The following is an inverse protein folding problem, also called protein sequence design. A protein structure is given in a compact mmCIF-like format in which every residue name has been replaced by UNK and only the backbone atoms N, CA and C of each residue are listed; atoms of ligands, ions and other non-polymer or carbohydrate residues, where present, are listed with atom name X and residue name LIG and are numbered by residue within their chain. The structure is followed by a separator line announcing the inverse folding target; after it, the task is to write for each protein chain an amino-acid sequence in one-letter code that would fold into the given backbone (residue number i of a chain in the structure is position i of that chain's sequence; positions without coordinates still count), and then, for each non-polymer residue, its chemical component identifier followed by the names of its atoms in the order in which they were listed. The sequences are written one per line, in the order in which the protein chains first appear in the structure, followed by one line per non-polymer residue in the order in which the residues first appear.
data_IF_936319788911
#
_entry.id   IF_936319788911
#
_cell.length_a   1.000
_cell.length_b   1.000
_cell.length_c   1.000
_cell.angle_alpha   90.00
_cell.angle_beta   90.00
_cell.angle_gamma   90.00
#
_symmetry.space_group_name_H-M   'P 1'
#
loop_
_entity.id
_entity.type
_entity.pdbx_description
1 polymer ?
#
# COMPACT_ATOMS: atom_id res chain seq x y z
N UNK A 1 13.72 -22.24 -7.58
CA UNK A 1 12.85 -21.73 -8.67
C UNK A 1 11.05 -21.45 -8.87
N UNK A 2 10.81 -20.51 -8.43
CA UNK A 2 8.81 -20.98 -8.38
C UNK A 2 8.61 -20.18 -9.97
N UNK A 3 7.82 -20.36 -10.53
CA UNK A 3 6.55 -19.84 -11.84
C UNK A 3 5.28 -19.59 -11.32
N UNK A 4 5.40 -17.87 -11.60
CA UNK A 4 3.85 -16.68 -11.42
C UNK A 4 2.71 -17.57 -12.73
N UNK A 5 1.99 -18.34 -12.40
CA UNK A 5 1.38 -18.93 -13.78
C UNK A 5 -0.08 -17.38 -14.06
N UNK A 6 -0.65 -17.49 -12.64
CA UNK A 6 -1.49 -16.52 -12.68
C UNK A 6 -1.64 -15.11 -11.88
N UNK A 7 -1.72 -13.95 -12.05
CA UNK A 7 -2.06 -12.91 -11.60
C UNK A 7 -2.88 -11.53 -11.63
N UNK A 8 -3.88 -11.33 -10.78
CA UNK A 8 -4.83 -10.75 -10.79
C UNK A 8 -4.85 -9.59 -9.40
N UNK A 9 -5.64 -8.66 -9.92
CA UNK A 9 -5.60 -7.52 -8.49
C UNK A 9 -7.38 -6.50 -9.00
N UNK A 10 -7.69 -6.91 -8.04
CA UNK A 10 -8.86 -5.94 -8.07
C UNK A 10 -9.37 -5.03 -6.88
N UNK A 11 -9.59 -3.80 -7.31
CA UNK A 11 -9.72 -2.85 -5.88
C UNK A 11 -10.75 -2.49 -5.71
N UNK A 12 -10.92 -3.27 -4.07
CA UNK A 12 -12.19 -3.51 -3.36
C UNK A 12 -12.52 -1.87 -2.41
N UNK A 13 -11.67 -1.22 -2.14
CA UNK A 13 -11.70 -0.43 -0.89
C UNK A 13 -12.49 -0.75 -0.08
N UNK A 14 -12.05 -1.62 0.66
CA UNK A 14 -12.44 -2.33 1.75
C UNK A 14 -12.55 -1.47 2.68
N UNK A 15 -11.53 -0.39 2.99
CA UNK A 15 -11.66 0.79 3.99
C UNK A 15 -12.69 1.79 3.73
N UNK A 16 -13.68 1.31 2.44
CA UNK A 16 -14.26 3.05 2.32
C UNK A 16 -15.02 3.31 2.99
N UNK A 17 -15.47 4.45 3.67
CA UNK A 17 -16.36 4.61 5.05
C UNK A 17 -15.92 4.36 5.94
N UNK A 18 -14.84 3.99 6.15
CA UNK A 18 -14.12 3.41 7.56
C UNK A 18 -13.40 4.59 8.30
N UNK A 19 -14.24 5.48 9.10
CA UNK A 19 -12.30 6.50 9.72
C UNK A 19 -12.23 6.24 11.13
N UNK A 20 -11.43 6.87 11.82
CA UNK A 20 -10.81 7.26 12.91
C UNK A 20 -12.02 6.51 13.97
N UNK A 21 -12.99 6.88 13.84
CA UNK A 21 -14.15 6.85 14.86
C UNK A 21 -15.15 6.11 14.75
N UNK A 22 -15.88 5.98 13.21
CA UNK A 22 -16.49 4.62 12.50
C UNK A 22 -15.65 3.12 11.93
N UNK A 23 -15.08 2.40 12.82
CA UNK A 23 -14.08 1.57 12.18
C UNK A 23 -14.94 -0.19 12.19
N UNK A 24 -16.19 0.19 10.93
CA UNK A 24 -16.93 -1.01 10.55
C UNK A 24 -16.72 -0.62 8.95
N UNK A 25 -16.43 -1.83 8.25
CA UNK A 25 -16.40 -2.23 7.15
C UNK A 25 -17.81 -1.96 7.27
N UNK A 26 -18.45 -1.35 5.82
CA UNK A 26 -19.56 -0.88 5.21
C UNK A 26 -20.53 -2.25 4.56
N UNK A 27 -21.56 -2.61 4.38
CA UNK A 27 -22.00 -3.39 4.12
C UNK A 27 -22.19 -3.84 2.01
N UNK A 28 -21.60 -2.69 2.03
CA UNK A 28 -21.53 -2.06 0.36
C UNK A 28 -20.30 -2.56 0.01
N UNK A 29 -19.12 -2.36 0.88
CA UNK A 29 -17.35 -2.80 0.73
C UNK A 29 -17.36 -4.24 0.88
N UNK A 30 -18.25 -4.73 1.94
CA UNK A 30 -18.29 -6.35 2.27
C UNK A 30 -18.45 -6.99 0.87
N UNK A 31 -19.77 -6.80 0.63
CA UNK A 31 -20.50 -7.43 -0.80
C UNK A 31 -19.37 -7.29 -1.97
N UNK A 32 -18.81 -6.11 -2.58
CA UNK A 32 -17.86 -5.94 -2.65
C UNK A 32 -17.08 -7.35 -2.79
N UNK A 33 -16.23 -7.30 -1.60
CA UNK A 33 -15.14 -8.25 -1.44
C UNK A 33 -15.64 -9.49 -1.49
N UNK A 34 -16.85 -10.13 -0.83
CA UNK A 34 -17.98 -11.52 -1.01
C UNK A 34 -17.65 -11.70 -2.81
N UNK A 35 -17.89 -10.89 -3.66
CA UNK A 35 -18.26 -11.13 -5.11
C UNK A 35 -16.81 -11.22 -6.06
N UNK A 36 -15.60 -10.67 -5.15
CA UNK A 36 -14.61 -10.98 -5.71
C UNK A 36 -14.01 -12.11 -5.32
N UNK A 37 -14.11 -12.30 -4.27
CA UNK A 37 -13.62 -13.67 -3.54
C UNK A 37 -14.74 -15.14 -3.46
N UNK A 38 -15.57 -15.03 -4.21
CA UNK A 38 -16.59 -15.76 -5.09
C UNK A 38 -16.07 -16.21 -6.38
N UNK A 39 -15.48 -15.37 -7.03
CA UNK A 39 -14.87 -15.36 -8.50
C UNK A 39 -13.45 -16.22 -8.32
N UNK A 40 -12.25 -15.96 -7.10
CA UNK A 40 -11.47 -16.63 -6.85
C UNK A 40 -11.52 -18.04 -6.92
N UNK A 41 -12.90 -18.18 -5.37
CA UNK A 41 -13.09 -19.43 -5.00
C UNK A 41 -13.39 -20.07 -6.34
N UNK A 42 -13.79 -19.87 -7.24
CA UNK A 42 -14.59 -20.54 -8.68
C UNK A 42 -12.88 -20.96 -9.05
N UNK A 43 -11.95 -19.79 -9.13
CA UNK A 43 -10.70 -20.28 -9.82
C UNK A 43 -9.66 -21.34 -9.04
N UNK A 44 -9.79 -21.33 -8.07
CA UNK A 44 -9.08 -22.18 -6.95
C UNK A 44 -9.61 -23.47 -7.11
N UNK A 45 -11.22 -23.68 -7.29
CA UNK A 45 -11.96 -24.82 -7.61
C UNK A 45 -11.66 -25.69 -9.37
N UNK A 46 -11.61 -24.62 -10.31
CA UNK A 46 -11.65 -25.01 -11.37
C UNK A 46 -9.73 -25.65 -11.77
N UNK A 47 -9.73 -24.61 -10.82
CA UNK A 47 -7.69 -25.27 -11.10
C UNK A 47 -7.05 -26.20 -10.18
N UNK A 48 -8.16 -26.19 -9.55
CA UNK A 48 -7.76 -27.81 -8.75
C UNK A 48 -6.20 -27.41 -7.46
N UNK A 49 -6.57 -26.05 -7.23
CA UNK A 49 -5.31 -25.09 -6.21
C UNK A 49 -5.75 -26.35 -4.68
N UNK A 50 -4.78 -27.06 -4.45
CA UNK A 50 -4.07 -27.63 -3.46
C UNK A 50 -4.23 -27.02 -1.81
N UNK A 51 -3.39 -26.12 -2.39
CA UNK A 51 -3.17 -24.74 -0.81
C UNK A 51 -3.61 -23.34 -1.49
N UNK A 52 -4.08 -23.05 -0.63
CA UNK A 52 -4.17 -21.48 -0.63
C UNK A 52 -3.95 -20.73 0.68
N UNK A 53 -2.93 -19.99 0.80
CA UNK A 53 -3.10 -18.74 1.49
C UNK A 53 -3.30 -17.28 1.57
N UNK A 54 -3.97 -17.55 2.54
CA UNK A 54 -5.43 -15.78 2.38
C UNK A 54 -5.01 -15.24 3.61
N UNK A 55 -4.83 -13.98 3.63
CA UNK A 55 -4.41 -13.09 4.66
C UNK A 55 -5.31 -12.11 4.90
N UNK A 56 -5.72 -11.29 5.91
CA UNK A 56 -7.02 -9.92 5.99
C UNK A 56 -5.91 -8.74 6.56
N UNK A 57 -5.79 -8.02 6.15
CA UNK A 57 -4.64 -7.07 6.58
C UNK A 57 -5.66 -5.86 7.23
N UNK A 58 -4.89 -4.40 7.58
CA UNK A 58 -5.59 -3.46 7.86
C UNK A 58 -6.95 -2.78 8.24
N UNK A 59 -7.55 -3.39 6.77
CA UNK A 59 -8.86 -2.86 7.26
C UNK A 59 -9.76 -3.62 7.73
N UNK A 60 -9.77 -5.32 7.76
CA UNK A 60 -10.32 -5.98 8.95
C UNK A 60 -9.80 -5.71 9.89
N UNK A 61 -8.55 -6.25 9.95
CA UNK A 61 -7.97 -6.02 11.22
C UNK A 61 -8.42 -4.78 12.27
N UNK A 62 -8.87 -3.83 11.96
CA UNK A 62 -9.28 -2.50 12.90
C UNK A 62 -10.42 -2.56 12.44
N UNK A 63 -11.44 -3.20 12.03
CA UNK A 63 -12.72 -3.30 11.70
C UNK A 63 -13.16 -3.82 13.55
N UNK A 64 -14.32 -3.11 13.83
CA UNK A 64 -15.11 -4.12 14.63
C UNK A 64 -15.88 -5.02 14.42
N UNK A 65 -16.16 -5.37 12.95
CA UNK A 65 -17.06 -5.89 12.70
C UNK A 65 -16.16 -7.14 11.81
N UNK A 66 -15.00 -6.55 11.66
CA UNK A 66 -14.29 -7.86 10.91
C UNK A 66 -14.11 -9.49 11.15
N UNK A 67 -13.84 -9.90 12.32
CA UNK A 67 -14.10 -11.22 12.92
C UNK A 67 -15.64 -11.45 12.32
N UNK A 68 -16.76 -10.97 12.35
CA UNK A 68 -17.90 -11.20 11.57
C UNK A 68 -17.69 -11.40 10.25
N UNK A 69 -17.16 -10.16 9.49
CA UNK A 69 -16.78 -10.62 7.88
C UNK A 69 -16.06 -11.61 7.70
N UNK A 70 -15.02 -12.03 8.52
CA UNK A 70 -14.24 -13.65 7.92
C UNK A 70 -14.57 -14.67 7.83
N UNK A 71 -15.83 -14.69 8.94
CA UNK A 71 -17.25 -15.66 8.85
C UNK A 71 -18.08 -15.52 7.85
N UNK A 72 -18.27 -15.01 7.23
CA UNK A 72 -19.29 -15.08 5.97
C UNK A 72 -18.42 -14.83 4.65
N UNK A 73 -16.68 -14.85 4.54
CA UNK A 73 -15.83 -15.03 3.76
C UNK A 73 -16.21 -16.75 3.66
N UNK A 74 -15.83 -17.33 4.96
CA UNK A 74 -15.20 -18.27 4.81
C UNK A 74 -17.03 -19.29 4.82
N UNK A 75 -17.98 -18.61 5.05
CA UNK A 75 -19.39 -19.54 4.54
C UNK A 75 -19.44 -19.30 3.24
N UNK A 76 -19.22 -17.98 2.34
CA UNK A 76 -19.77 -18.05 1.40
C UNK A 76 -19.06 -18.14 0.22
N UNK A 77 -17.39 -18.80 0.70
CA UNK A 77 -16.18 -19.02 -0.12
C UNK A 77 -15.64 -20.23 0.02
N UNK A 78 -15.98 -20.50 1.23
CA UNK A 78 -14.42 -21.63 1.32
C UNK A 78 -13.33 -21.13 1.58
N UNK A 79 -12.96 -20.11 1.59
CA UNK A 79 -11.33 -19.35 1.70
C UNK A 79 -11.03 -19.46 3.04
N UNK A 80 -9.96 -19.99 3.84
CA UNK A 80 -9.80 -20.05 4.88
C UNK A 80 -8.78 -18.80 4.93
N UNK A 81 -9.63 -17.52 5.45
CA UNK A 81 -8.76 -15.96 5.50
C UNK A 81 -8.57 -15.75 6.74
N UNK A 82 -7.35 -15.62 7.19
CA UNK A 82 -6.90 -15.04 8.69
C UNK A 82 -6.12 -13.62 8.55
N UNK A 83 -6.62 -12.84 9.86
CA UNK A 83 -5.96 -11.85 10.37
C UNK A 83 -4.57 -11.54 10.30
N UNK A 84 -4.05 -11.12 9.66
CA UNK A 84 -2.48 -10.85 10.26
C UNK A 84 -2.03 -9.38 10.99
N UNK A 85 -1.18 -9.48 12.26
CA UNK A 85 -0.58 -8.21 13.14
C UNK A 85 -0.12 -7.25 11.78
N UNK A 86 -0.06 -6.29 12.27
CA UNK A 86 0.66 -5.13 11.55
C UNK A 86 2.42 -5.57 11.79
N UNK A 87 2.57 -6.31 12.32
CA UNK A 87 4.17 -6.96 12.56
C UNK A 87 4.13 -7.90 11.48
N UNK A 88 2.89 -8.94 11.70
CA UNK A 88 3.34 -9.66 10.62
C UNK A 88 3.03 -9.65 9.06
N UNK A 89 2.33 -8.42 8.62
CA UNK A 89 2.23 -7.36 7.68
C UNK A 89 3.46 -6.81 7.07
N UNK A 90 4.11 -6.07 8.07
CA UNK A 90 5.55 -5.63 8.04
C UNK A 90 6.83 -6.71 7.83
N UNK A 91 6.86 -8.02 8.10
CA UNK A 91 7.69 -8.64 8.07
C UNK A 91 7.42 -9.52 6.65
N UNK A 92 6.01 -9.79 6.13
CA UNK A 92 5.81 -10.44 5.09
C UNK A 92 6.43 -9.19 3.86
N UNK A 93 5.67 -8.17 3.38
CA UNK A 93 6.12 -6.60 2.98
C UNK A 93 7.99 -6.81 3.36
N UNK A 94 8.48 -6.80 4.26
CA UNK A 94 10.11 -6.99 3.82
C UNK A 94 10.50 -8.35 3.30
N UNK A 95 9.93 -9.91 3.36
CA UNK A 95 10.30 -11.36 2.82
C UNK A 95 10.09 -10.36 1.42
N UNK A 96 8.72 -10.23 0.53
CA UNK A 96 8.50 -10.51 -0.65
C UNK A 96 10.14 -8.84 -0.90
N UNK A 97 10.17 -7.82 -0.28
CA UNK A 97 11.52 -6.95 -0.91
C UNK A 97 12.77 -7.74 -1.11
N UNK A 98 13.20 -8.35 -0.32
CA UNK A 98 14.62 -8.77 0.42
C UNK A 98 14.69 -9.83 -0.45
N UNK A 99 13.71 -11.12 -0.94
CA UNK A 99 14.04 -11.82 -2.04
C UNK A 99 14.17 -11.66 -3.30
N UNK A 100 14.28 -10.49 -3.48
CA UNK A 100 14.03 -9.35 -4.57
C UNK A 100 15.05 -8.34 -4.94
N UNK A 101 15.02 -7.71 -4.04
CA UNK A 101 15.96 -6.39 -4.38
C UNK A 101 17.19 -6.18 -3.42
N UNK A 102 18.15 -6.63 -4.02
CA UNK A 102 19.44 -6.51 -3.10
C UNK A 102 20.22 -5.46 -2.95
N UNK A 103 19.48 -5.24 -1.58
CA UNK A 103 19.83 -4.30 -0.73
C UNK A 103 19.79 -4.42 0.20
N UNK A 104 21.34 -3.54 1.17
CA UNK A 104 21.57 -4.26 2.42
C UNK A 104 20.62 -3.60 4.05
N UNK A 105 21.44 -2.51 3.32
CA UNK A 105 21.05 -0.90 4.29
C UNK A 105 19.54 -0.30 3.53
N UNK A 106 18.23 0.13 3.94
CA UNK A 106 17.14 0.67 3.71
C UNK A 106 16.12 0.68 5.02
N UNK A 107 15.42 2.18 4.27
CA UNK A 107 13.72 1.60 5.02
C UNK A 107 12.96 1.33 3.82
N UNK A 108 12.27 0.96 4.47
CA UNK A 108 10.88 0.14 3.37
C UNK A 108 9.70 1.00 4.33
N UNK A 109 8.58 1.22 2.93
CA UNK A 109 7.64 1.57 3.18
C UNK A 109 6.22 0.82 2.24
N UNK A 110 5.49 0.18 3.09
CA UNK A 110 4.48 -0.12 2.24
C UNK A 110 2.91 0.44 2.34
N UNK A 111 2.56 1.55 1.45
CA UNK A 111 1.31 1.97 1.87
C UNK A 111 -0.04 1.58 1.09
N UNK A 112 -0.37 0.63 1.79
CA UNK A 112 -1.89 0.53 1.68
C UNK A 112 -3.11 1.68 1.63
N UNK A 113 -4.21 0.88 1.76
CA UNK A 113 -5.58 1.44 1.59
C UNK A 113 -5.91 2.31 3.14
N UNK A 114 -5.76 1.36 4.18
CA UNK A 114 -5.74 1.76 5.62
C UNK A 114 -4.61 1.46 6.56
N UNK A 115 -3.62 1.40 6.33
CA UNK A 115 -2.29 1.78 6.96
C UNK A 115 -0.96 2.23 6.27
N UNK A 116 -0.12 2.24 6.33
CA UNK A 116 1.24 2.11 6.43
C UNK A 116 2.16 1.32 7.20
N UNK A 117 2.64 0.53 6.69
CA UNK A 117 4.11 -0.41 7.30
C UNK A 117 5.32 0.15 6.97
N UNK A 118 6.21 0.61 8.16
CA UNK A 118 7.38 1.07 7.65
C UNK A 118 8.29 0.17 8.81
N UNK A 119 9.17 -0.24 8.02
CA UNK A 119 10.59 -0.72 8.56
C UNK A 119 11.93 -0.26 8.27
N UNK A 120 12.83 -0.33 9.31
CA UNK A 120 14.28 0.05 9.17
C UNK A 120 14.80 -1.35 8.87
N UNK A 121 15.90 -1.26 8.10
CA UNK A 121 16.60 -2.83 7.56
C UNK A 121 17.99 -2.55 7.57
N UNK A 122 18.66 -3.11 8.50
CA UNK A 122 20.15 -2.88 8.73
C UNK A 122 21.07 -4.62 8.19
N UNK A 123 21.75 -4.58 7.60
CA UNK A 123 22.50 -5.84 7.24
C UNK A 123 21.40 -6.62 6.76
N UNK A 124 20.54 -6.46 5.61
CA UNK A 124 19.72 -7.18 5.09
C UNK A 124 18.26 -8.37 6.66
N UNK A 125 18.49 -7.49 7.68
CA UNK A 125 18.10 -7.55 8.83
C UNK A 125 17.08 -6.32 9.22
N UNK A 126 15.56 -6.68 9.70
CA UNK A 126 14.36 -5.75 9.58
C UNK A 126 15.49 -5.63 11.43
N UNK A 127 15.44 -4.48 11.73
CA UNK A 127 15.25 -4.05 13.20
C UNK A 127 14.27 -3.68 13.92
N UNK A 128 13.99 -2.53 13.14
CA UNK A 128 12.63 -1.69 13.50
C UNK A 128 11.49 -2.48 12.60
N UNK A 129 10.42 -2.10 13.37
CA UNK A 129 8.80 -2.11 12.22
C UNK A 129 7.70 -1.38 13.18
N UNK A 130 6.95 -0.59 12.38
CA UNK A 130 5.53 -0.20 12.83
C UNK A 130 4.13 0.09 11.61
N UNK A 131 3.36 -0.44 12.31
CA UNK A 131 2.38 -0.38 11.12
C UNK A 131 1.43 1.03 11.76
N UNK A 132 1.28 1.75 10.82
CA UNK A 132 0.55 2.96 11.26
C UNK A 132 -1.18 3.24 10.66
N UNK A 133 -2.05 3.20 11.19
CA UNK A 133 -3.54 3.35 10.59
C UNK A 133 -3.74 4.65 9.64
N UNK A 134 -2.81 5.04 9.15
CA UNK A 134 -2.77 6.05 7.84
C UNK A 134 -2.65 5.67 6.64
N UNK A 135 -3.65 5.13 5.74
CA UNK A 135 -3.82 4.44 4.74
C UNK A 135 -4.51 5.42 3.51
N UNK A 136 -4.36 5.27 2.41
CA UNK A 136 -4.31 6.71 1.09
C UNK A 136 -6.22 6.37 1.44
N UNK A 137 -6.92 5.16 1.46
CA UNK A 137 -8.49 5.30 1.41
C UNK A 137 -8.93 6.10 3.09
N UNK A 138 -7.72 5.53 3.93
CA UNK A 138 -8.55 5.97 5.39
C UNK A 138 -8.59 7.37 5.64
N UNK A 139 -7.35 8.07 4.95
CA UNK A 139 -7.13 9.05 5.26
C UNK A 139 -7.52 10.47 4.17
N UNK A 140 -7.93 9.57 3.01
CA UNK A 140 -9.34 10.25 2.38
C UNK A 140 -10.31 10.35 2.74
N UNK A 141 -11.04 9.37 3.71
CA UNK A 141 -12.52 9.60 4.03
C UNK A 141 -11.99 10.63 5.29
N UNK A 142 -11.01 10.26 6.18
CA UNK A 142 -11.04 11.67 7.11
C UNK A 142 -11.39 12.85 7.40
N UNK A 143 -10.45 13.46 5.97
CA UNK A 143 -10.03 14.43 5.33
C UNK A 143 -11.09 14.78 4.10
N UNK A 144 -12.16 14.36 4.25
CA UNK A 144 -12.90 14.55 2.64
C UNK A 144 -12.44 15.09 1.58
N UNK A 145 -11.56 14.43 1.38
CA UNK A 145 -10.35 14.56 0.16
C UNK A 145 -9.98 13.98 -1.23
N UNK A 146 -11.58 13.25 -1.59
CA UNK A 146 -11.43 12.90 -2.81
C UNK A 146 -11.65 13.42 -3.58
N UNK A 147 -12.08 14.32 -3.88
CA UNK A 147 -12.67 14.97 -4.95
C UNK A 147 -11.71 17.41 -4.71
N UNK A 148 -12.78 17.75 -3.66
CA UNK A 148 -11.92 19.25 -3.66
C UNK A 148 -10.98 19.02 -2.77
N UNK A 149 -9.95 19.73 -2.83
CA UNK A 149 -8.55 19.94 -1.76
C UNK A 149 -8.06 21.21 -1.91
N UNK A 150 -8.27 21.96 -1.34
CA UNK A 150 -7.62 23.33 -1.35
C UNK A 150 -6.03 23.18 -0.71
N UNK A 151 -5.52 24.32 -0.76
CA UNK A 151 -4.20 24.17 -0.66
C UNK A 151 -4.12 24.30 1.62
N UNK A 152 -5.40 24.61 1.96
CA UNK A 152 -5.44 24.79 3.84
C UNK A 152 -5.35 23.58 3.67
N UNK A 153 -6.60 22.13 3.40
CA UNK A 153 -6.96 21.36 3.93
C UNK A 153 -4.98 20.09 3.38
N UNK A 154 -4.60 20.76 2.01
CA UNK A 154 -3.48 19.96 2.17
C UNK A 154 -2.73 20.03 3.23
N UNK A 155 -2.28 21.47 3.65
CA UNK A 155 -1.05 21.85 5.08
C UNK A 155 -2.31 21.29 6.07
N UNK A 156 -3.59 20.73 6.26
CA UNK A 156 -3.57 20.43 7.60
C UNK A 156 -3.72 18.52 7.25
N UNK A 157 -4.04 17.95 6.23
CA UNK A 157 -3.13 16.49 6.00
C UNK A 157 -1.49 16.23 6.65
N UNK A 158 -0.94 17.00 6.42
CA UNK A 158 0.40 17.33 5.79
C UNK A 158 1.04 17.41 7.52
N UNK A 159 0.10 18.44 7.94
CA UNK A 159 0.29 18.72 9.67
C UNK A 159 0.33 16.86 10.49
N UNK A 160 -1.26 16.49 10.03
CA UNK A 160 -0.84 15.25 10.77
C UNK A 160 -0.56 14.27 10.47
N UNK A 161 0.34 14.43 9.22
CA UNK A 161 0.90 12.80 8.81
C UNK A 161 2.19 13.59 9.71
N UNK A 162 2.70 14.71 9.55
CA UNK A 162 4.07 15.07 10.10
C UNK A 162 3.64 14.47 11.78
N UNK A 163 2.84 15.16 12.48
CA UNK A 163 2.95 14.70 13.66
C UNK A 163 2.50 13.54 14.11
N UNK A 164 2.09 12.49 13.26
CA UNK A 164 1.96 10.79 13.56
C UNK A 164 3.25 10.43 13.43
N UNK A 165 4.16 10.64 12.22
CA UNK A 165 5.19 10.34 12.17
C UNK A 165 6.66 10.85 12.78
N UNK A 166 6.05 12.23 13.69
CA UNK A 166 7.36 12.52 14.48
C UNK A 166 7.21 11.23 16.22
N UNK A 167 6.45 10.82 16.01
CA UNK A 167 5.95 9.33 17.59
C UNK A 167 7.10 8.55 16.81
N UNK A 168 7.69 8.04 15.48
CA UNK A 168 8.12 6.87 15.24
C UNK A 168 9.88 7.82 15.73
N UNK A 169 10.41 7.11 16.38
CA UNK A 169 12.00 7.86 17.05
C UNK A 169 12.84 6.95 16.27
N UNK A 170 12.78 5.97 15.65
CA UNK A 170 13.69 5.28 15.27
C UNK A 170 14.22 5.23 13.80
N UNK A 171 13.25 6.68 12.96
CA UNK A 171 13.51 7.55 11.89
C UNK A 171 15.01 7.55 11.64
N UNK A 172 15.70 6.91 10.90
CA UNK A 172 17.12 6.74 10.05
C UNK A 172 17.47 8.41 10.66
N UNK A 173 18.80 8.67 11.20
CA UNK A 173 19.13 9.80 11.23
C UNK A 173 20.05 10.75 10.23
N UNK A 174 20.92 9.92 9.56
CA UNK A 174 21.59 9.80 7.74
C UNK A 174 20.43 9.26 7.43
N UNK A 175 20.84 9.49 5.68
CA UNK A 175 19.90 9.23 4.84
C UNK A 175 20.18 7.91 4.16
N UNK A 176 18.87 7.14 3.85
CA UNK A 176 19.02 5.90 3.76
C UNK A 176 18.06 5.56 2.09
N UNK A 177 18.72 4.76 1.55
CA UNK A 177 17.74 4.47 0.37
C UNK A 177 16.28 3.77 0.97
N UNK A 178 15.60 4.49 0.12
CA UNK A 178 14.14 4.22 0.56
C UNK A 178 13.31 3.09 -0.61
N UNK A 179 12.75 2.13 -0.12
CA UNK A 179 12.34 1.51 -0.87
C UNK A 179 10.97 1.25 -0.65
N UNK A 180 9.51 1.91 -1.94
CA UNK A 180 8.43 1.94 -1.36
C UNK A 180 7.17 0.60 -1.98
N UNK A 181 6.56 0.48 -1.17
CA UNK A 181 5.55 -0.71 -2.02
C UNK A 181 4.09 0.01 -2.03
N UNK A 182 3.32 -0.51 -3.00
CA UNK A 182 1.93 -0.11 -2.79
C UNK A 182 1.16 0.42 -4.02
N UNK A 183 0.22 0.84 -4.04
CA UNK A 183 -0.95 1.06 -5.04
C UNK A 183 -0.28 2.33 -6.04
N UNK A 184 -0.48 3.60 -5.10
CA UNK A 184 0.27 5.09 -4.92
C UNK A 184 1.28 5.40 -5.39
N UNK A 185 2.70 4.59 -5.02
CA UNK A 185 4.15 4.28 -5.11
C UNK A 185 3.92 3.90 -6.56
N UNK A 186 3.33 2.69 -6.76
CA UNK A 186 3.16 2.45 -8.40
C UNK A 186 2.66 3.55 -9.28
N UNK A 187 1.67 4.36 -8.79
CA UNK A 187 1.26 5.13 -9.63
C UNK A 187 1.88 6.54 -10.15
N UNK A 188 2.64 6.68 -9.08
CA UNK A 188 3.89 8.35 -9.10
C UNK A 188 4.99 7.47 -10.02
N UNK A 189 5.55 6.08 -9.69
CA UNK A 189 6.32 5.69 -10.63
C UNK A 189 5.69 5.75 -12.24
N UNK A 190 4.73 5.41 -12.35
CA UNK A 190 4.15 5.19 -13.18
C UNK A 190 4.10 6.65 -14.33
N UNK A 191 3.24 7.36 -13.61
CA UNK A 191 3.41 9.33 -13.93
C UNK A 191 4.76 9.46 -14.44
N UNK A 192 5.70 9.57 -13.48
CA UNK A 192 7.33 9.36 -13.57
C UNK A 192 8.03 8.77 -15.33
N UNK A 193 7.77 7.67 -15.24
CA UNK A 193 7.79 6.70 -16.38
C UNK A 193 6.97 7.33 -17.52
N UNK A 194 5.95 7.78 -17.87
CA UNK A 194 5.21 8.70 -18.76
C UNK A 194 5.88 10.34 -18.88
N UNK A 195 5.85 10.46 -17.93
CA UNK A 195 6.74 12.03 -18.00
C UNK A 195 8.07 11.97 -18.94
N UNK A 196 9.02 11.34 -18.67
CA UNK A 196 10.24 10.98 -19.01
C UNK A 196 10.71 10.27 -20.19
N UNK A 197 9.24 9.53 -20.77
CA UNK A 197 9.14 8.44 -22.05
C UNK A 197 9.79 7.41 -21.32
N UNK A 198 9.90 7.05 -20.64
CA UNK A 198 10.83 5.82 -19.93
C UNK A 198 10.80 4.23 -20.73
N UNK A 199 11.64 3.85 -21.30
CA UNK A 199 11.09 2.52 -22.78
C UNK A 199 10.79 1.27 -22.18
N UNK A 200 10.86 1.04 -20.67
CA UNK A 200 10.25 -0.11 -19.95
C UNK A 200 9.18 -0.16 -19.32
N UNK A 201 8.13 -0.73 -19.40
CA UNK A 201 7.15 -0.60 -18.69
C UNK A 201 7.10 -1.74 -17.36
N UNK A 202 8.36 -1.20 -16.83
CA UNK A 202 8.35 -2.15 -15.68
C UNK A 202 9.40 -1.52 -14.47
N UNK A 203 8.40 -1.61 -13.18
CA UNK A 203 7.88 -1.03 -11.97
C UNK A 203 8.98 -1.21 -11.23
N UNK A 204 9.30 -2.67 -11.17
CA UNK A 204 10.01 -3.14 -10.21
C UNK A 204 11.27 -3.07 -10.10
N UNK A 205 12.20 -2.70 -9.00
CA UNK A 205 13.07 -1.73 -9.23
C UNK A 205 13.42 -0.15 -9.58
N UNK A 206 11.99 -0.25 -10.37
CA UNK A 206 12.42 1.32 -10.70
C UNK A 206 12.96 2.42 -10.01
N UNK A 207 13.78 3.06 -10.28
CA UNK A 207 14.62 4.43 -8.72
C UNK A 207 14.40 5.45 -9.65
N UNK A 208 13.98 6.47 -8.97
CA UNK A 208 13.41 8.52 -9.68
C UNK A 208 13.88 9.01 -8.01
N UNK A 209 14.26 10.63 -8.30
CA UNK A 209 14.67 11.12 -7.58
C UNK A 209 13.99 11.88 -6.66
N UNK A 210 14.04 12.16 -5.06
CA UNK A 210 12.98 12.35 -4.26
C UNK A 210 12.49 14.05 -4.79
N UNK A 211 13.13 14.43 -5.51
CA UNK A 211 12.78 15.84 -6.18
C UNK A 211 11.75 15.69 -7.05
N UNK A 212 11.85 14.44 -8.00
CA UNK A 212 10.61 14.65 -9.20
C UNK A 212 9.21 13.93 -8.28
N UNK A 213 9.37 13.39 -7.33
CA UNK A 213 8.02 12.92 -6.48
C UNK A 213 7.82 13.63 -6.01
N UNK A 214 8.61 15.27 -5.34
CA UNK A 214 7.78 15.96 -4.88
C UNK A 214 6.96 16.77 -6.17
N UNK A 215 7.98 17.31 -7.14
CA UNK A 215 6.74 18.08 -8.21
C UNK A 215 5.90 17.00 -9.17
N UNK A 216 5.53 15.86 -8.73
CA UNK A 216 4.55 15.26 -9.11
C UNK A 216 3.00 15.50 -7.99
N UNK A 217 3.83 15.57 -6.80
CA UNK A 217 2.45 15.54 -5.47
C UNK A 217 1.91 17.11 -5.86
N UNK A 218 3.29 17.94 -6.10
CA UNK A 218 2.65 19.48 -6.20
C UNK A 218 1.80 19.24 -7.41
N UNK A 219 2.06 18.65 -8.49
CA UNK A 219 0.93 18.86 -9.75
C UNK A 219 -0.21 17.86 -9.65
N UNK A 220 -0.15 17.20 -8.85
CA UNK A 220 -1.74 16.33 -8.49
C UNK A 220 -2.44 17.12 -7.75
N UNK A 221 -1.75 17.43 -6.41
CA UNK A 221 -2.45 18.50 -5.45
C UNK A 221 -3.05 20.04 -5.94
N UNK A 222 -2.20 20.15 -6.99
CA UNK A 222 -3.25 21.70 -7.96
C UNK A 222 -4.30 21.14 -8.64
N UNK A 223 -4.69 19.67 -9.07
CA UNK A 223 -5.43 19.59 -9.75
C UNK A 223 -6.97 18.83 -9.03
N UNK A 224 -7.92 19.66 -9.97
CA UNK A 224 -9.28 19.48 -10.11
C UNK A 224 -9.10 17.68 -9.44
N UNK A 225 -10.30 16.82 -9.27
CA UNK A 225 -10.84 15.43 -9.32
C UNK A 225 -10.77 14.95 -11.13
N UNK A 226 -10.95 15.59 -11.56
CA UNK A 226 -11.67 15.88 -13.29
C UNK A 226 -10.33 15.53 -13.55
N UNK A 227 -9.51 16.79 -13.27
CA UNK A 227 -8.00 16.84 -14.49
C UNK A 227 -7.05 15.70 -13.53
N UNK A 228 -7.05 15.16 -12.40
CA UNK A 228 -6.48 13.94 -11.59
C UNK A 228 -6.70 12.17 -12.23
N UNK A 229 -8.40 12.48 -13.17
CA UNK A 229 -8.59 11.23 -13.64
C UNK A 229 -7.60 11.36 -15.17
N UNK A 230 -7.05 11.85 -15.48
CA UNK A 230 -6.63 12.45 -16.99
C UNK A 230 -5.58 12.54 -16.83
N UNK A 231 -5.08 12.61 -15.98
CA UNK A 231 -3.31 12.32 -15.24
C UNK A 231 -2.39 11.14 -16.43
N UNK A 232 -1.70 10.79 -17.16
CA UNK A 232 -0.83 9.75 -17.21
C UNK A 232 -0.16 9.09 -17.03
N UNK A 233 -0.68 7.72 -16.69
CA UNK A 233 0.11 6.95 -15.81
C UNK A 233 -0.58 6.68 -14.22
N UNK A 234 -1.44 7.40 -14.08
CA UNK A 234 -2.23 7.44 -13.05
C UNK A 234 -3.73 6.59 -13.47
N UNK A 235 -3.89 5.61 -12.45
CA UNK A 235 -5.11 4.71 -12.71
C UNK A 235 -6.63 5.47 -12.14
N UNK A 236 -7.50 6.16 -13.32
CA UNK A 236 -8.74 6.56 -12.91
C UNK A 236 -9.58 5.99 -11.45
N UNK A 237 -9.11 4.81 -11.27
CA UNK A 237 -9.75 4.05 -10.32
C UNK A 237 -9.18 4.78 -8.55
N UNK A 238 -7.91 5.42 -8.93
CA UNK A 238 -7.33 6.00 -7.51
C UNK A 238 -7.26 7.27 -7.50
N UNK A 239 -7.68 8.17 -8.61
CA UNK A 239 -7.79 10.04 -8.44
C UNK A 239 -8.46 10.57 -7.57
N UNK A 240 -9.23 9.45 -6.88
CA UNK A 240 -9.94 10.10 -5.46
C UNK A 240 -8.98 10.15 -4.15
N UNK A 241 -7.92 8.92 -4.37
CA UNK A 241 -7.45 8.99 -3.18
C UNK A 241 -5.96 9.01 -3.07
N UNK A 242 -5.43 9.26 -4.71
CA UNK A 242 -3.93 9.75 -4.80
C UNK A 242 -2.95 10.91 -3.54
N UNK A 243 -4.17 12.52 -3.61
CA UNK A 243 -3.05 12.78 -2.96
C UNK A 243 -3.11 12.92 -1.37
N UNK A 244 -4.41 11.97 -0.53
CA UNK A 244 -3.58 11.64 0.51
C UNK A 244 -2.71 10.45 0.39
N UNK A 245 -2.61 9.59 -0.08
CA UNK A 245 -1.46 8.79 -0.58
C UNK A 245 -0.32 9.53 -0.72
N UNK A 246 -0.08 10.30 -1.75
CA UNK A 246 1.13 11.03 -2.22
C UNK A 246 1.90 12.01 -1.18
N UNK A 247 0.63 12.60 -0.29
CA UNK A 247 1.40 13.14 0.91
C UNK A 247 1.83 12.54 1.59
N UNK A 248 0.94 11.14 2.25
CA UNK A 248 1.98 9.74 3.20
C UNK A 248 3.51 9.93 2.57
N UNK A 249 3.74 9.33 1.20
CA UNK A 249 5.04 9.08 0.67
C UNK A 249 5.93 10.54 0.74
N UNK A 250 5.14 11.76 0.82
CA UNK A 250 6.07 12.79 0.48
C UNK A 250 6.77 13.24 2.09
N UNK A 251 5.91 13.03 3.19
CA UNK A 251 6.39 13.02 4.20
C UNK A 251 7.34 11.83 4.90
N UNK A 252 7.35 10.76 4.46
CA UNK A 252 8.18 9.27 4.61
C UNK A 252 9.29 9.74 3.71
N UNK A 253 9.55 10.42 2.70
CA UNK A 253 10.42 10.53 2.27
C UNK A 253 11.41 11.92 2.54
N UNK A 254 10.47 12.60 3.28
CA UNK A 254 11.15 14.01 3.72
C UNK A 254 11.91 13.65 4.90
N UNK A 255 11.14 12.91 5.57
CA UNK A 255 11.31 12.49 7.29
C UNK A 255 12.64 11.74 7.01
N UNK A 256 12.95 10.42 5.80
CA UNK A 256 14.25 9.98 5.91
C UNK A 256 15.51 10.60 5.04
N UNK A 257 15.16 12.01 4.98
CA UNK A 257 16.39 12.48 4.11
C UNK A 257 16.39 11.65 2.40
N UNK A 258 15.55 11.14 1.96
CA UNK A 258 16.13 10.00 0.84
C UNK A 258 16.19 10.79 0.03
N UNK A 259 16.88 10.27 -0.64
CA UNK A 259 17.51 11.45 -2.17
C UNK A 259 16.86 10.40 -3.41
N UNK A 260 16.25 9.71 -3.27
CA UNK A 260 15.96 8.98 -4.14
C UNK A 260 14.62 7.97 -3.71
N UNK A 261 13.48 7.11 -4.36
CA UNK A 261 12.56 6.41 -4.39
C UNK A 261 12.82 5.22 -5.24
N UNK A 262 12.96 4.26 -4.70
CA UNK A 262 13.08 2.77 -5.31
C UNK A 262 11.46 1.78 -5.27
N UNK A 263 10.92 1.37 -6.58
CA UNK A 263 9.73 0.51 -6.43
C UNK A 263 9.94 -0.87 -6.47
N UNK A 264 9.20 -1.24 -5.30
CA UNK A 264 9.02 -2.66 -5.28
C UNK A 264 7.82 -3.02 -6.19
N UNK A 265 7.66 -3.97 -6.83
CA UNK A 265 6.91 -4.48 -7.47
C UNK A 265 6.50 -5.92 -6.29
N UNK A 266 7.26 -6.48 -5.73
CA UNK A 266 7.28 -7.30 -4.98
C UNK A 266 6.77 -6.90 -3.21
N UNK A 267 5.99 -7.40 -2.53
CA UNK A 267 5.54 -7.27 -1.29
C UNK A 267 5.04 -7.92 -0.48
N UNK A 268 3.46 -8.19 0.21
CA UNK A 268 3.17 -8.85 1.10
C UNK A 268 2.51 -10.37 0.37
N UNK A 269 2.35 -10.27 -0.62
CA UNK A 269 1.59 -11.19 -1.14
C UNK A 269 3.10 -12.13 -1.67
N UNK A 270 3.57 -11.65 -2.27
CA UNK A 270 5.49 -12.60 -2.55
C UNK A 270 6.06 -12.80 -1.45
N UNK A 271 6.06 -12.31 -0.15
CA UNK A 271 6.21 -12.41 0.90
C UNK A 271 5.54 -13.48 1.51
N UNK A 272 4.21 -13.90 1.63
CA UNK A 272 3.56 -14.79 2.13
C UNK A 272 4.18 -16.35 1.80
N UNK A 273 4.13 -15.90 0.45
CA UNK A 273 4.90 -16.95 -0.74
C UNK A 273 5.82 -17.73 0.19
N UNK A 274 7.33 -16.78 -0.34
CA UNK A 274 8.45 -17.03 -0.07
C UNK A 274 8.40 -17.05 2.20
N UNK A 275 7.72 -16.73 2.71
CA UNK A 275 7.61 -17.06 4.43
C UNK A 275 6.95 -18.80 4.09
N UNK A 276 6.28 -19.03 3.44
CA UNK A 276 6.12 -20.56 3.30
C UNK A 276 6.55 -21.49 2.69
N UNK A 277 7.48 -21.34 1.58
CA UNK A 277 8.17 -22.05 0.76
C UNK A 277 9.65 -22.03 0.80
N UNK A 278 10.37 -20.79 1.63
CA UNK A 278 11.76 -20.36 1.47
C UNK A 278 11.88 -19.33 2.58
N UNK A 279 11.43 -20.02 3.96
CA UNK A 279 11.76 -18.83 4.74
C UNK A 279 13.07 -17.93 5.12
N UNK A 280 13.85 -16.61 5.08
CA UNK A 280 14.74 -16.68 5.72
C UNK A 280 15.12 -16.73 6.76
#
# INVERSE_FOLDING_TARGET
AYKLIYQEKKSIRLAEGMTLTSRLLTEEAQQRALNCLAVYSHIIEVQKIKKVLAVATAAVRNAINGASFLKRVRMSTGIPMTIISGKAEAALGFAGVSHTIDQKDFLLFDLGGASVEISLVKNKKRIHSISIPIGAVTLTEMFQSSREVNQDKIETIQRFIQNVLSKVEWFPSEPLPVIGIGGTVRNLAKIHQRAVNYPLPKLHNYRFPVEDVFEEVRMITGKSYEERQKINGLSSERADIIIAGALVIQEILRKAKATHLTISGCGLREGLFFHYYDPI
#
